data_IF_537634603194
#
_entry.id   IF_537634603194
#
_cell.length_a   1.000
_cell.length_b   1.000
_cell.length_c   1.000
_cell.angle_alpha   90.00
_cell.angle_beta   90.00
_cell.angle_gamma   90.00
#
_symmetry.space_group_name_H-M   'P 1'
#
loop_
_entity.id
_entity.type
_entity.pdbx_description
1 polymer ?
#
# COMPACT_ATOMS: atom_id res chain seq x y z
N UNK A 1 -8.87 9.09 -7.82
CA UNK A 1 -9.72 8.68 -8.58
C UNK A 1 -9.99 6.78 -9.15
N UNK A 2 -10.53 5.96 -8.52
CA UNK A 2 -10.55 4.57 -8.93
C UNK A 2 -11.20 3.77 -10.32
N UNK A 3 -11.71 4.49 -10.51
CA UNK A 3 -13.04 4.25 -12.18
C UNK A 3 -14.02 5.38 -12.29
N UNK A 4 -14.27 5.16 -13.37
CA UNK A 4 -16.23 6.19 -13.26
C UNK A 4 -17.04 5.05 -13.84
N UNK A 5 -18.39 5.36 -13.43
CA UNK A 5 -19.19 4.57 -13.81
C UNK A 5 -19.49 4.84 -15.33
N UNK A 6 -20.51 3.53 -15.57
CA UNK A 6 -21.07 4.02 -17.05
C UNK A 6 -21.62 4.71 -17.70
N UNK A 7 -21.81 6.01 -16.54
CA UNK A 7 -22.86 7.00 -16.59
C UNK A 7 -22.15 8.14 -16.13
N UNK A 8 -20.51 8.21 -15.80
CA UNK A 8 -19.38 9.07 -15.71
C UNK A 8 -19.05 9.58 -14.24
N UNK A 9 -19.83 8.87 -13.64
CA UNK A 9 -19.82 9.52 -12.14
C UNK A 9 -18.09 8.88 -11.54
N UNK A 10 -17.86 9.77 -11.05
CA UNK A 10 -17.21 10.09 -9.81
C UNK A 10 -17.24 9.54 -8.81
N UNK A 11 -16.34 8.97 -8.24
CA UNK A 11 -16.64 7.96 -7.14
C UNK A 11 -15.08 9.14 -5.87
N UNK A 12 -15.37 8.65 -5.08
CA UNK A 12 -13.94 8.94 -4.07
C UNK A 12 -13.88 7.60 -3.14
N UNK A 13 -12.38 8.42 -3.25
CA UNK A 13 -11.59 6.69 -2.76
C UNK A 13 -10.73 6.99 -1.46
N UNK A 14 -10.49 8.37 -1.61
CA UNK A 14 -9.58 8.73 -0.13
C UNK A 14 -10.58 9.81 0.47
N UNK A 15 -10.78 9.69 2.10
CA UNK A 15 -11.33 10.57 2.78
C UNK A 15 -11.00 11.27 3.43
N UNK A 16 -10.86 12.25 3.85
CA UNK A 16 -10.12 13.23 5.10
C UNK A 16 -10.65 12.69 6.29
N UNK A 17 -9.50 12.33 7.43
CA UNK A 17 -10.42 11.93 8.98
C UNK A 17 -9.34 12.88 9.65
N UNK A 18 -9.51 12.58 10.84
CA UNK A 18 -9.05 14.09 11.84
C UNK A 18 -7.44 13.72 12.08
N UNK A 19 -6.43 12.59 11.29
CA UNK A 19 -5.55 12.51 11.46
C UNK A 19 -4.76 12.48 10.14
N UNK A 20 -5.40 11.99 9.11
CA UNK A 20 -4.96 12.20 7.84
C UNK A 20 -5.82 11.40 6.66
N UNK A 21 -6.04 10.23 5.90
CA UNK A 21 -6.65 9.71 4.93
C UNK A 21 -6.91 8.57 5.48
N UNK A 22 -8.28 7.96 5.08
CA UNK A 22 -8.91 6.76 4.74
C UNK A 22 -8.89 6.31 3.20
N UNK A 23 -8.67 4.93 2.87
CA UNK A 23 -9.29 4.49 2.03
C UNK A 23 -10.17 3.69 1.84
N UNK A 24 -11.69 4.00 1.47
CA UNK A 24 -12.77 3.27 1.62
C UNK A 24 -13.26 3.76 0.25
N UNK A 25 -14.21 2.61 -0.89
CA UNK A 25 -15.22 2.71 -2.09
C UNK A 25 -16.42 2.00 -1.19
N UNK A 26 -17.29 2.20 -1.88
CA UNK A 26 -18.45 2.36 -2.18
C UNK A 26 -18.83 0.96 -3.46
N UNK A 27 -18.43 -0.05 -2.68
CA UNK A 27 -18.71 -1.45 -4.04
C UNK A 27 -19.98 -1.87 -4.35
N UNK A 28 -19.79 -2.38 -5.20
CA UNK A 28 -21.01 -2.95 -5.59
C UNK A 28 -20.60 -4.37 -5.35
N UNK A 29 -21.42 -5.39 -5.87
CA UNK A 29 -21.48 -6.79 -5.90
C UNK A 29 -21.13 -7.22 -4.06
N UNK A 30 -20.98 -8.78 -3.95
CA UNK A 30 -21.08 -9.14 -2.64
C UNK A 30 -20.13 -8.47 -1.57
N UNK A 31 -18.84 -8.50 -2.00
CA UNK A 31 -17.86 -7.60 -1.14
C UNK A 31 -18.29 -6.14 -0.79
N UNK A 32 -19.06 -5.58 -1.72
CA UNK A 32 -19.55 -4.15 -1.22
C UNK A 32 -21.09 -3.85 -0.77
N UNK A 33 -21.64 -5.79 -0.47
CA UNK A 33 -23.22 -5.11 -0.01
C UNK A 33 -22.56 -5.92 1.43
N UNK A 34 -22.05 -6.23 1.94
CA UNK A 34 -21.34 -6.49 3.27
C UNK A 34 -20.72 -5.24 4.20
N UNK A 35 -19.74 -4.55 2.76
CA UNK A 35 -18.76 -3.67 3.39
C UNK A 35 -19.73 -2.36 3.95
N UNK A 36 -20.57 -1.95 2.66
CA UNK A 36 -21.98 -0.56 2.85
C UNK A 36 -22.22 -0.58 3.90
N UNK A 37 -23.31 -2.03 4.16
CA UNK A 37 -23.69 -2.48 5.10
C UNK A 37 -23.54 -1.63 6.27
N UNK A 38 -22.20 -2.53 6.77
CA UNK A 38 -21.13 -2.53 7.99
C UNK A 38 -21.07 -1.14 8.44
N UNK A 39 -20.65 -0.62 7.48
CA UNK A 39 -20.31 1.29 7.19
C UNK A 39 -21.69 1.95 7.68
N UNK A 40 -22.92 1.38 7.41
CA UNK A 40 -23.91 2.30 7.65
C UNK A 40 -24.47 1.87 9.66
N UNK A 41 -24.38 0.64 9.61
CA UNK A 41 -24.77 0.08 11.12
C UNK A 41 -23.53 0.56 11.70
N UNK A 42 -22.52 0.83 11.31
CA UNK A 42 -21.33 1.82 12.36
C UNK A 42 -21.81 3.19 12.78
N UNK A 43 -22.25 3.76 11.11
CA UNK A 43 -22.76 4.94 11.43
C UNK A 43 -23.90 5.38 12.21
N UNK A 44 -24.85 4.86 12.40
CA UNK A 44 -26.08 4.55 13.00
C UNK A 44 -26.32 4.32 14.60
N UNK A 45 -24.75 3.17 14.97
CA UNK A 45 -24.61 3.41 16.08
C UNK A 45 -24.04 4.15 16.76
N UNK A 46 -23.34 5.42 15.96
CA UNK A 46 -23.27 6.69 16.43
C UNK A 46 -24.16 8.24 15.98
N UNK A 47 -25.49 7.65 16.03
CA UNK A 47 -26.12 8.28 15.66
C UNK A 47 -26.60 9.21 14.03
N UNK A 48 -25.32 8.88 13.04
CA UNK A 48 -24.68 9.70 11.96
C UNK A 48 -25.36 9.21 10.37
N UNK A 49 -26.21 7.94 10.60
CA UNK A 49 -26.43 7.16 9.49
C UNK A 49 -27.89 7.60 9.25
N UNK A 50 -28.06 8.07 7.86
CA UNK A 50 -29.32 8.93 7.00
C UNK A 50 -30.29 7.93 7.19
N UNK A 51 -31.57 8.05 7.47
CA UNK A 51 -32.46 7.05 7.33
C UNK A 51 -32.97 6.26 6.03
N UNK A 52 -32.03 7.51 4.49
CA UNK A 52 -31.99 6.78 3.13
C UNK A 52 -30.97 5.97 3.29
N UNK A 53 -29.83 5.68 4.02
CA UNK A 53 -28.93 4.40 4.10
C UNK A 53 -28.92 3.47 4.78
N UNK A 54 -30.31 3.51 5.74
CA UNK A 54 -30.31 2.33 6.60
C UNK A 54 -31.01 1.52 5.61
N UNK A 55 -31.97 2.28 4.64
CA UNK A 55 -33.49 1.68 4.03
C UNK A 55 -32.92 0.85 2.61
N UNK A 56 -31.84 1.14 2.34
CA UNK A 56 -31.05 1.09 0.96
C UNK A 56 -30.77 -0.16 1.11
N UNK A 57 -31.73 -0.98 -0.02
CA UNK A 57 -31.38 -2.10 -0.43
C UNK A 57 -29.64 -2.28 -1.21
N UNK A 58 -28.99 -2.73 -0.33
CA UNK A 58 -27.69 -2.61 -1.17
C UNK A 58 -27.53 -4.22 -1.97
N UNK A 59 -28.21 -4.89 -1.91
CA UNK A 59 -28.26 -6.18 -2.61
C UNK A 59 -28.73 -6.24 -3.97
N UNK A 60 -29.30 -4.74 -4.42
CA UNK A 60 -29.67 -4.57 -5.79
C UNK A 60 -28.60 -3.48 -6.59
N UNK A 61 -28.00 -2.96 -5.97
CA UNK A 61 -26.57 -1.96 -5.51
C UNK A 61 -25.68 -1.88 -6.96
N UNK A 62 -26.07 -1.37 -8.26
CA UNK A 62 -25.11 -1.27 -9.32
C UNK A 62 -24.22 -0.21 -9.31
N UNK A 63 -22.93 -0.42 -8.70
CA UNK A 63 -22.16 0.84 -8.55
C UNK A 63 -21.51 1.17 -10.66
N UNK A 64 -21.43 0.11 -11.37
CA UNK A 64 -21.47 0.55 -12.89
C UNK A 64 -22.24 1.52 -13.20
N UNK A 65 -23.42 1.88 -12.83
CA UNK A 65 -24.90 2.25 -13.46
C UNK A 65 -25.11 3.51 -12.20
N UNK A 66 -24.57 3.97 -11.08
CA UNK A 66 -24.51 4.93 -10.24
C UNK A 66 -24.33 6.45 -10.92
N UNK A 67 -25.21 6.98 -10.87
CA UNK A 67 -25.29 8.41 -11.31
C UNK A 67 -24.41 9.09 -10.33
N UNK A 68 -24.16 10.32 -10.70
CA UNK A 68 -23.18 11.66 -9.99
C UNK A 68 -24.33 11.62 -8.19
N UNK A 69 -25.76 12.41 -8.72
CA UNK A 69 -26.11 12.63 -7.74
C UNK A 69 -26.31 11.44 -6.84
N UNK A 70 -26.55 10.00 -7.14
CA UNK A 70 -26.77 9.16 -5.91
C UNK A 70 -25.38 8.58 -5.84
N UNK A 71 -24.17 9.07 -5.87
CA UNK A 71 -23.17 8.57 -5.35
C UNK A 71 -22.56 9.67 -4.36
N UNK A 72 -22.77 11.08 -4.91
CA UNK A 72 -22.84 12.36 -4.18
C UNK A 72 -23.85 12.61 -2.99
N UNK A 73 -25.14 12.05 -2.72
CA UNK A 73 -25.98 11.98 -1.65
C UNK A 73 -25.35 10.75 -0.86
N UNK A 74 -24.88 9.93 -1.07
CA UNK A 74 -24.05 8.64 -0.44
C UNK A 74 -23.22 9.09 0.14
N UNK A 75 -22.00 9.78 -0.26
CA UNK A 75 -20.99 10.25 0.23
C UNK A 75 -20.32 11.24 0.82
N UNK A 76 -21.52 12.45 0.86
CA UNK A 76 -21.48 13.47 1.79
C UNK A 76 -21.95 13.30 2.87
N UNK A 77 -22.82 12.10 3.90
CA UNK A 77 -22.77 11.95 4.94
C UNK A 77 -21.90 10.91 5.87
N UNK A 78 -21.19 10.06 4.67
CA UNK A 78 -20.02 9.10 4.93
C UNK A 78 -18.71 10.33 5.17
N UNK A 79 -18.53 11.44 4.43
CA UNK A 79 -17.47 12.46 4.36
C UNK A 79 -17.44 12.85 5.90
N UNK A 80 -18.76 13.19 6.30
CA UNK A 80 -19.05 14.44 7.76
C UNK A 80 -18.87 12.95 8.70
N UNK A 81 -18.97 11.61 8.69
CA UNK A 81 -18.52 10.91 9.80
C UNK A 81 -17.02 10.09 9.55
N UNK A 82 -16.28 10.13 8.88
CA UNK A 82 -15.18 9.80 8.27
C UNK A 82 -14.23 11.20 9.09
N UNK A 83 -14.48 12.20 8.70
CA UNK A 83 -13.72 13.84 9.35
C UNK A 83 -14.09 13.57 11.12
N UNK A 84 -14.69 12.60 11.75
CA UNK A 84 -14.79 12.58 12.87
C UNK A 84 -14.12 11.14 13.40
N UNK A 85 -13.45 10.63 12.86
CA UNK A 85 -12.62 9.62 13.40
C UNK A 85 -11.51 9.49 13.02
N UNK A 86 -10.55 8.75 13.51
CA UNK A 86 -8.96 8.88 13.31
C UNK A 86 -8.65 7.77 12.70
N UNK A 87 -7.39 7.43 11.79
CA UNK A 87 -7.38 6.24 11.03
C UNK A 87 -7.41 5.01 11.92
N UNK A 88 -6.81 4.89 12.93
CA UNK A 88 -6.74 3.86 14.20
C UNK A 88 -8.26 3.43 14.27
N UNK A 89 -9.31 4.19 14.70
CA UNK A 89 -10.67 3.81 15.27
C UNK A 89 -11.26 2.88 13.79
N UNK A 90 -10.58 3.78 12.76
CA UNK A 90 -11.43 3.13 11.48
C UNK A 90 -10.62 1.90 11.39
N UNK A 91 -9.26 1.39 11.10
CA UNK A 91 -8.00 0.05 11.00
C UNK A 91 -9.47 -0.80 11.89
N UNK A 92 -9.36 -0.28 13.09
CA UNK A 92 -9.73 -1.41 14.19
C UNK A 92 -11.18 -1.70 13.58
N UNK A 93 -12.49 -0.61 13.25
CA UNK A 93 -13.70 -0.92 12.59
C UNK A 93 -13.78 -1.61 11.88
N UNK A 94 -12.85 -2.18 10.78
CA UNK A 94 -12.80 -2.03 9.16
C UNK A 94 -12.68 -3.84 9.68
N UNK A 95 -11.38 -4.25 10.58
CA UNK A 95 -10.72 -5.42 11.03
C UNK A 95 -12.71 -6.41 11.88
N UNK A 96 -12.71 -5.32 12.78
CA UNK A 96 -14.05 -6.26 13.43
C UNK A 96 -15.35 -6.34 13.09
N UNK A 97 -15.56 -5.31 12.11
CA UNK A 97 -16.74 -5.55 10.94
C UNK A 97 -16.90 -6.40 9.31
N UNK A 98 -15.34 -6.57 9.61
CA UNK A 98 -14.94 -7.36 8.14
C UNK A 98 -15.46 -6.41 7.06
N UNK A 99 -14.71 -5.26 7.17
CA UNK A 99 -15.45 -4.33 5.84
C UNK A 99 -14.15 -4.25 5.13
N UNK A 100 -14.61 -3.60 3.44
CA UNK A 100 -13.38 -3.50 3.03
C UNK A 100 -13.14 -1.89 3.34
N UNK A 101 -11.48 -1.69 3.76
CA UNK A 101 -10.71 -0.41 3.76
C UNK A 101 -9.61 -0.33 4.47
N UNK A 102 -9.05 0.80 4.66
CA UNK A 102 -7.65 0.63 5.08
C UNK A 102 -7.04 2.52 5.24
N UNK A 103 -6.64 2.51 6.64
CA UNK A 103 -6.01 3.81 6.76
C UNK A 103 -5.12 3.76 5.51
N UNK A 104 -4.84 5.60 5.17
CA UNK A 104 -3.78 5.87 4.18
C UNK A 104 -2.00 6.05 4.85
N UNK A 105 -1.57 5.50 5.52
CA UNK A 105 -0.16 5.25 5.88
C UNK A 105 1.05 6.26 5.13
N UNK A 106 1.52 6.70 5.81
CA UNK A 106 2.61 8.21 5.59
C UNK A 106 4.29 7.30 5.83
N UNK A 107 5.21 7.21 4.93
CA UNK A 107 6.18 6.73 5.22
C UNK A 107 6.25 6.65 6.45
N UNK A 108 6.46 7.28 7.45
CA UNK A 108 6.85 6.96 9.00
C UNK A 108 5.96 6.09 9.58
N UNK A 109 5.05 6.18 9.38
CA UNK A 109 3.77 5.14 9.85
C UNK A 109 4.30 3.39 9.15
N UNK A 110 4.69 3.22 8.03
CA UNK A 110 4.66 2.23 6.93
C UNK A 110 6.44 1.52 7.88
N UNK A 111 7.53 2.68 8.08
CA UNK A 111 8.96 2.03 8.81
C UNK A 111 7.98 1.80 10.28
N UNK A 112 6.67 2.31 11.06
CA UNK A 112 6.53 2.05 12.30
C UNK A 112 5.80 0.51 12.39
N UNK A 113 5.21 0.05 11.64
CA UNK A 113 4.07 -0.96 11.40
C UNK A 113 4.96 -2.31 12.22
N UNK A 114 3.72 -2.56 12.78
CA UNK A 114 3.97 -3.69 13.79
C UNK A 114 4.00 -5.19 12.86
N UNK A 115 2.97 -4.88 12.03
CA UNK A 115 3.65 -6.06 11.01
C UNK A 115 4.51 -6.38 10.57
N UNK A 116 4.92 -4.71 10.13
CA UNK A 116 6.29 -5.12 9.00
C UNK A 116 7.43 -5.59 9.98
N UNK A 117 7.60 -4.96 11.27
CA UNK A 117 8.66 -5.49 12.43
C UNK A 117 8.32 -6.76 12.82
N UNK A 118 7.54 -7.19 12.98
CA UNK A 118 6.79 -8.59 13.17
C UNK A 118 7.35 -9.48 12.31
N UNK A 119 7.70 -9.12 10.89
CA UNK A 119 8.03 -9.66 9.83
C UNK A 119 9.30 -9.68 9.67
N UNK A 120 9.87 -9.09 10.45
CA UNK A 120 11.51 -8.52 10.02
C UNK A 120 11.54 -8.02 8.74
N UNK A 121 10.70 -7.62 8.23
CA UNK A 121 10.63 -6.87 7.05
C UNK A 121 11.49 -5.84 6.51
N UNK A 122 12.71 -5.20 7.13
CA UNK A 122 13.27 -4.09 7.18
C UNK A 122 14.97 -4.52 7.87
N UNK A 123 15.41 -4.12 6.53
CA UNK A 123 16.80 -5.01 6.65
C UNK A 123 18.27 -4.22 6.52
N UNK A 124 19.01 -4.04 7.64
CA UNK A 124 19.92 -3.19 7.92
C UNK A 124 21.14 -3.67 6.72
N UNK A 125 21.47 -3.29 5.57
CA UNK A 125 22.52 -3.06 5.04
C UNK A 125 23.74 -2.66 4.92
N UNK A 126 24.93 -2.74 5.22
CA UNK A 126 26.06 -1.79 5.42
C UNK A 126 26.61 -1.71 3.95
N UNK A 127 27.00 -0.45 4.06
CA UNK A 127 27.45 0.31 3.14
C UNK A 127 28.81 0.67 3.52
N UNK A 128 29.97 0.30 3.59
CA UNK A 128 31.37 0.21 3.60
C UNK A 128 31.50 1.95 3.46
N UNK A 129 31.41 2.34 1.82
CA UNK A 129 31.62 3.40 0.90
C UNK A 129 31.45 4.98 1.65
N UNK A 130 29.89 4.29 2.68
CA UNK A 130 29.19 5.72 3.58
C UNK A 130 29.33 5.35 5.00
N UNK A 131 30.99 4.54 5.37
CA UNK A 131 30.28 4.24 6.31
C UNK A 131 29.43 4.24 7.45
N UNK A 132 28.39 3.61 6.70
CA UNK A 132 27.24 3.43 8.13
C UNK A 132 26.41 1.88 7.18
N UNK A 133 25.43 1.73 7.78
CA UNK A 133 24.42 0.81 7.25
C UNK A 133 22.83 1.53 7.28
N UNK A 134 22.14 1.20 5.94
CA UNK A 134 21.23 1.69 5.63
C UNK A 134 20.10 0.48 5.59
N UNK A 135 18.81 1.26 5.71
CA UNK A 135 17.53 -0.21 5.70
C UNK A 135 16.87 -0.03 4.57
N UNK A 136 16.91 -1.47 3.99
CA UNK A 136 16.34 -1.44 2.93
C UNK A 136 14.77 -2.33 3.42
N UNK A 137 14.18 -2.17 2.22
CA UNK A 137 12.67 -3.17 2.14
C UNK A 137 13.08 -4.64 1.99
N UNK A 138 12.60 -5.45 2.38
CA UNK A 138 13.37 -6.98 2.70
C UNK A 138 12.32 -7.87 1.34
N UNK A 139 12.46 -9.07 1.59
CA UNK A 139 11.90 -9.66 0.29
C UNK A 139 10.30 -9.99 0.19
N UNK A 140 9.76 -9.30 -0.81
CA UNK A 140 8.30 -9.52 -0.91
C UNK A 140 7.58 -10.84 -0.65
N UNK A 141 8.40 -11.83 -0.15
CA UNK A 141 7.44 -12.90 0.14
C UNK A 141 8.66 -13.59 1.03
N UNK A 142 8.11 -14.60 1.96
CA UNK A 142 8.80 -15.54 3.21
C UNK A 142 8.39 -16.65 2.32
N UNK A 143 9.40 -17.13 2.40
CA UNK A 143 9.43 -19.21 1.62
C UNK A 143 10.10 -19.96 3.23
N UNK A 144 9.80 -21.12 3.02
CA UNK A 144 10.16 -21.72 4.48
C UNK A 144 11.47 -22.37 4.17
N UNK A 145 11.96 -22.66 2.78
CA UNK A 145 13.02 -23.15 2.35
C UNK A 145 14.27 -22.11 2.23
N UNK A 146 13.91 -20.92 1.38
CA UNK A 146 14.93 -20.46 0.56
C UNK A 146 14.40 -18.68 1.21
N UNK A 147 15.29 -17.76 1.43
CA UNK A 147 14.87 -16.20 2.06
C UNK A 147 14.79 -15.36 0.80
N UNK A 148 14.17 -15.07 0.67
CA UNK A 148 13.88 -13.92 -0.60
C UNK A 148 14.85 -12.65 0.37
N UNK A 149 16.32 -12.52 0.69
CA UNK A 149 16.54 -11.51 1.27
C UNK A 149 17.40 -11.02 0.43
N UNK A 150 17.58 -9.46 0.86
CA UNK A 150 18.87 -8.62 -0.13
C UNK A 150 20.37 -8.82 0.95
N UNK A 151 21.35 -9.57 0.01
CA UNK A 151 22.62 -10.10 0.62
C UNK A 151 23.18 -8.71 0.89
N UNK A 152 23.46 -8.25 0.05
CA UNK A 152 24.64 -6.84 -0.15
C UNK A 152 23.91 -5.60 -0.43
N UNK A 153 24.13 -4.28 -0.58
CA UNK A 153 24.25 -3.20 -1.26
C UNK A 153 24.75 -3.81 -2.81
N UNK A 154 23.85 -2.53 -3.60
CA UNK A 154 24.42 -2.40 -4.84
C UNK A 154 25.70 -2.40 -5.33
N UNK A 155 26.15 -3.18 -6.44
CA UNK A 155 27.66 -3.10 -6.55
C UNK A 155 28.19 -1.65 -6.94
N UNK A 156 29.28 -1.50 -6.74
CA UNK A 156 30.01 -0.10 -7.36
C UNK A 156 30.54 -0.28 -8.90
N UNK A 157 30.34 0.59 -9.54
CA UNK A 157 31.43 1.00 -10.90
C UNK A 157 32.54 0.16 -10.92
N UNK A 158 32.37 -0.88 -11.40
CA UNK A 158 33.56 -2.03 -11.57
C UNK A 158 33.84 -2.46 -10.28
N UNK A 159 33.21 -2.75 -9.51
CA UNK A 159 33.61 -3.50 -8.41
C UNK A 159 34.03 -4.86 -8.73
N UNK A 160 33.11 -5.18 -9.47
CA UNK A 160 33.56 -6.83 -9.78
C UNK A 160 34.72 -7.45 -10.92
N UNK A 161 35.32 -5.99 -11.60
CA UNK A 161 35.98 -6.53 -12.88
C UNK A 161 36.95 -7.62 -12.62
N UNK A 162 37.71 -7.38 -11.44
CA UNK A 162 38.84 -8.18 -11.43
C UNK A 162 38.34 -9.63 -10.58
N UNK A 163 37.15 -10.03 -10.21
CA UNK A 163 36.69 -11.02 -9.81
C UNK A 163 36.08 -12.11 -11.37
N UNK A 164 35.01 -11.36 -11.98
CA UNK A 164 34.95 -11.26 -13.69
C UNK A 164 35.62 -11.83 -14.58
N UNK A 165 36.77 -10.91 -14.59
CA UNK A 165 37.31 -10.86 -15.92
C UNK A 165 38.75 -11.81 -15.50
N UNK A 166 39.50 -11.61 -14.09
CA UNK A 166 40.76 -12.60 -14.08
C UNK A 166 40.09 -13.99 -12.91
N UNK A 167 39.25 -13.95 -12.10
CA UNK A 167 38.42 -15.36 -11.79
C UNK A 167 37.61 -16.04 -12.57
N UNK A 168 36.61 -15.65 -13.19
CA UNK A 168 35.70 -16.26 -14.14
C UNK A 168 36.18 -16.70 -15.49
N UNK A 169 36.70 -15.69 -16.13
CA UNK A 169 37.50 -15.58 -17.27
C UNK A 169 38.64 -15.69 -17.73
N UNK A 170 39.16 -16.06 -16.24
CA UNK A 170 40.54 -16.67 -16.84
C UNK A 170 41.50 -15.72 -17.62
N UNK A 171 41.86 -14.44 -17.37
CA UNK A 171 42.40 -13.61 -18.05
C UNK A 171 43.50 -13.01 -17.23
N UNK A 172 44.62 -12.55 -17.41
CA UNK A 172 45.83 -12.32 -16.88
C UNK A 172 45.64 -10.68 -16.08
N UNK A 173 46.06 -10.01 -15.31
CA UNK A 173 45.73 -8.97 -14.78
C UNK A 173 46.43 -8.08 -15.89
N UNK A 174 47.57 -7.96 -16.39
CA UNK A 174 48.19 -7.26 -17.43
C UNK A 174 47.28 -6.87 -18.67
N UNK A 175 46.56 -7.95 -19.21
CA UNK A 175 45.35 -7.77 -19.72
C UNK A 175 43.81 -7.05 -19.71
N UNK A 176 43.77 -7.34 -18.40
CA UNK A 176 42.95 -6.41 -17.55
C UNK A 176 42.91 -4.62 -17.71
N UNK A 177 44.22 -4.81 -17.38
CA UNK A 177 44.66 -3.35 -17.01
C UNK A 177 44.83 -2.39 -18.84
N UNK A 178 45.10 -3.49 -19.53
CA UNK A 178 45.43 -2.92 -20.91
C UNK A 178 43.88 -2.79 -21.57
N UNK A 179 42.80 -3.46 -21.08
CA UNK A 179 41.29 -3.11 -21.68
C UNK A 179 40.75 -1.77 -20.84
N UNK A 180 41.18 -1.74 -19.40
CA UNK A 180 40.75 -0.59 -18.74
C UNK A 180 41.56 1.09 -19.57
N UNK A 181 43.21 0.39 -19.66
CA UNK A 181 43.35 1.60 -20.54
C UNK A 181 42.65 2.38 -21.83
N UNK A 182 42.43 1.61 -22.55
CA UNK A 182 41.80 1.44 -23.65
C UNK A 182 40.21 1.78 -23.40
N UNK A 183 39.82 2.11 -22.37
CA UNK A 183 38.32 2.78 -22.00
C UNK A 183 37.32 1.39 -22.56
N UNK A 184 37.76 0.44 -22.61
CA UNK A 184 36.91 -1.38 -22.68
C UNK A 184 35.82 -1.38 -21.31
N UNK A 185 36.45 -1.18 -20.86
CA UNK A 185 36.10 -2.06 -19.08
C UNK A 185 36.17 -0.79 -17.93
#
# INVERSE_FOLDING_TARGET
MTGRSITGAKMRVFWPCTDGYLNFIIYGGEAGRKTNRALVDWMDSKGMAPEFLKKKDWSSFNIAEVTQEEIDQMEEPIARFFQGITKREFFEAVTQREMLGYPVATVQEVFDDPQLKARNFWQSIDHPELGTSLLYPGGFAKFSETSCEIRCRAPLIGEHNEEVYCGELGMNKAELERLKKEGVV
#
